data_IF_392263099048
#
_entry.id   IF_392263099048
#
_cell.length_a   1.000
_cell.length_b   1.000
_cell.length_c   1.000
_cell.angle_alpha   90.00
_cell.angle_beta   90.00
_cell.angle_gamma   90.00
#
_symmetry.space_group_name_H-M   'P 1'
#
loop_
_entity.id
_entity.type
_entity.pdbx_description
1 polymer ?
#
# COMPACT_ATOMS: atom_id res chain seq x y z
N UNK A 1 9.38 -6.75 -19.44
CA UNK A 1 8.83 -7.33 -18.22
C UNK A 1 9.66 -8.04 -17.78
N UNK A 2 10.35 -7.82 -16.38
CA UNK A 2 10.93 -8.44 -15.61
C UNK A 2 10.74 -9.88 -14.77
N UNK A 3 11.49 -11.02 -15.26
CA UNK A 3 11.33 -12.12 -14.41
C UNK A 3 11.23 -12.31 -12.80
N UNK A 4 10.46 -13.09 -12.22
CA UNK A 4 10.75 -13.02 -11.29
C UNK A 4 12.03 -14.61 -10.61
N UNK A 5 12.81 -14.01 -10.35
CA UNK A 5 14.13 -15.09 -9.76
C UNK A 5 14.00 -15.77 -8.60
N UNK A 6 13.96 -16.98 -8.63
CA UNK A 6 13.94 -17.35 -7.20
C UNK A 6 15.66 -17.76 -6.63
N UNK A 7 16.09 -17.62 -5.12
CA UNK A 7 17.26 -17.81 -4.59
C UNK A 7 17.36 -19.11 -3.64
N UNK A 8 18.09 -19.73 -3.99
CA UNK A 8 17.73 -21.14 -3.43
C UNK A 8 18.89 -21.46 -2.46
N UNK A 9 19.39 -21.51 -1.55
CA UNK A 9 20.35 -22.69 -0.46
C UNK A 9 20.79 -23.98 -0.86
N UNK A 10 22.10 -24.62 -0.22
CA UNK A 10 23.06 -25.48 -0.93
C UNK A 10 22.04 -26.88 -0.69
N UNK A 11 20.66 -26.66 0.20
CA UNK A 11 19.70 -27.60 0.32
C UNK A 11 18.21 -28.02 -0.69
N UNK A 12 18.47 -26.55 -1.52
CA UNK A 12 17.62 -26.31 -2.78
C UNK A 12 15.93 -25.84 -1.68
N UNK A 13 16.27 -25.27 -0.74
CA UNK A 13 15.10 -24.38 0.13
C UNK A 13 15.60 -23.21 -0.69
N UNK A 14 14.15 -22.51 -1.28
CA UNK A 14 14.54 -21.00 -1.40
C UNK A 14 14.19 -20.44 -0.30
N UNK A 15 15.42 -19.12 0.05
CA UNK A 15 15.16 -18.12 0.72
C UNK A 15 15.33 -16.92 0.55
N UNK A 16 14.94 -16.66 -1.14
CA UNK A 16 14.79 -15.46 -1.31
C UNK A 16 14.16 -15.18 -2.48
N UNK A 17 13.91 -14.14 -2.85
CA UNK A 17 13.31 -14.15 -4.14
C UNK A 17 13.26 -12.53 -4.60
N UNK A 18 13.77 -12.11 -6.03
CA UNK A 18 14.63 -10.75 -6.46
C UNK A 18 12.99 -10.85 -7.95
N UNK A 19 12.57 -9.75 -7.16
CA UNK A 19 11.33 -9.02 -8.21
C UNK A 19 11.09 -7.92 -8.54
N UNK A 20 10.73 -7.42 -9.80
CA UNK A 20 10.89 -6.10 -10.13
C UNK A 20 10.53 -5.28 -9.75
N UNK A 21 11.15 -4.18 -9.65
CA UNK A 21 10.54 -3.21 -8.45
C UNK A 21 9.03 -2.35 -8.26
N UNK A 22 8.40 -2.56 -9.95
CA UNK A 22 7.13 -2.31 -9.76
C UNK A 22 5.98 -3.20 -9.02
N UNK A 23 6.13 -4.40 -9.33
CA UNK A 23 5.60 -5.72 -8.38
C UNK A 23 6.39 -5.65 -6.97
N UNK A 24 7.23 -4.68 -6.54
CA UNK A 24 7.49 -4.54 -5.04
C UNK A 24 6.43 -3.43 -4.59
N UNK A 25 6.82 -2.50 -5.26
CA UNK A 25 5.88 -1.59 -5.03
C UNK A 25 4.05 -1.67 -4.69
N UNK A 26 3.79 -2.59 -5.77
CA UNK A 26 2.15 -3.22 -5.53
C UNK A 26 2.37 -3.93 -4.03
N UNK A 27 2.89 -4.71 -3.94
CA UNK A 27 3.07 -5.74 -3.11
C UNK A 27 3.49 -4.95 -1.27
N UNK A 28 4.12 -4.36 -1.58
CA UNK A 28 4.19 -2.85 -0.58
C UNK A 28 2.66 -2.53 -0.15
N UNK A 29 2.33 -2.13 -1.24
CA UNK A 29 1.18 -1.01 -0.82
C UNK A 29 0.40 -1.82 -0.57
N UNK A 30 -0.22 -3.10 -0.93
CA UNK A 30 -1.03 -4.26 -0.12
C UNK A 30 -0.87 -4.18 1.01
N UNK A 31 0.64 -4.45 2.06
CA UNK A 31 1.22 -4.26 3.21
C UNK A 31 0.48 -3.34 3.98
N UNK A 32 0.47 -2.12 3.56
CA UNK A 32 0.09 -0.81 4.17
C UNK A 32 -1.35 -0.75 3.81
N UNK A 33 -1.78 -0.92 3.12
CA UNK A 33 -3.40 -1.03 2.68
C UNK A 33 -4.02 -2.43 3.77
N UNK A 34 -3.22 -3.59 4.26
CA UNK A 34 -3.67 -4.59 4.45
C UNK A 34 -3.53 -4.41 6.81
N UNK A 35 -2.53 -3.72 6.35
CA UNK A 35 -2.44 -2.99 7.95
C UNK A 35 -3.41 -2.09 7.98
N UNK A 36 -4.09 -0.80 7.37
CA UNK A 36 -5.18 -0.17 7.89
C UNK A 36 -6.43 -1.44 7.53
N UNK A 37 -6.58 -2.33 6.78
CA UNK A 37 -7.89 -3.18 6.36
C UNK A 37 -8.00 -4.10 7.66
N UNK A 38 -6.89 -4.36 8.65
CA UNK A 38 -7.16 -5.09 9.95
C UNK A 38 -7.78 -4.22 11.01
N UNK A 39 -7.95 -2.93 10.87
CA UNK A 39 -9.29 -2.83 11.63
C UNK A 39 -10.53 -2.60 11.13
N UNK A 40 -11.84 -2.94 11.49
CA UNK A 40 -12.98 -2.59 11.03
C UNK A 40 -12.99 -1.11 11.01
N UNK A 41 -12.48 -0.61 11.87
CA UNK A 41 -13.27 1.03 11.96
C UNK A 41 -12.30 1.57 10.83
N UNK A 42 -10.99 1.26 10.52
CA UNK A 42 -10.14 2.06 9.75
C UNK A 42 -10.84 1.55 8.33
N UNK A 43 -11.15 0.38 8.26
CA UNK A 43 -11.69 -0.01 6.53
C UNK A 43 -13.21 0.79 6.38
N UNK A 44 -13.97 0.95 7.74
CA UNK A 44 -14.90 1.32 6.82
C UNK A 44 -14.63 3.12 6.81
N UNK A 45 -13.55 3.54 7.34
CA UNK A 45 -13.06 5.17 7.08
C UNK A 45 -12.82 5.18 5.56
N UNK A 46 -11.84 4.23 5.23
CA UNK A 46 -10.72 3.78 3.49
C UNK A 46 -12.39 4.01 2.55
N UNK A 47 -13.37 3.09 3.10
CA UNK A 47 -14.49 2.94 2.06
C UNK A 47 -14.93 3.93 2.17
N UNK A 48 -15.35 5.26 3.33
CA UNK A 48 -16.08 6.57 3.42
C UNK A 48 -15.26 7.33 2.25
N UNK A 49 -13.67 7.00 2.61
CA UNK A 49 -12.89 8.02 1.78
C UNK A 49 -12.86 7.74 -0.10
N UNK A 50 -12.59 6.50 -0.51
CA UNK A 50 -12.52 6.21 -1.54
C UNK A 50 -14.07 6.37 -2.64
N UNK A 51 -15.28 6.81 -1.82
CA UNK A 51 -16.86 7.10 -2.60
C UNK A 51 -17.19 8.55 -2.35
N UNK A 52 -16.45 9.04 -1.64
CA UNK A 52 -16.46 10.74 -1.10
C UNK A 52 -16.01 11.32 -2.67
N UNK A 53 -16.90 11.98 -3.04
CA UNK A 53 -16.78 13.06 -4.39
C UNK A 53 -16.50 14.22 -4.06
N UNK A 54 -16.44 14.75 -2.35
CA UNK A 54 -16.32 16.11 -2.31
C UNK A 54 -15.20 16.19 -1.88
N UNK A 55 -14.64 17.32 -2.01
CA UNK A 55 -12.96 17.60 -2.07
C UNK A 55 -12.80 19.16 -1.29
N UNK A 56 -11.54 19.49 -0.59
CA UNK A 56 -11.36 20.52 -0.33
C UNK A 56 -10.22 21.35 -0.81
N UNK A 57 -10.29 22.17 -1.32
CA UNK A 57 -8.71 23.04 -2.10
C UNK A 57 -7.73 22.62 -0.96
N UNK A 58 -6.24 22.95 -0.88
CA UNK A 58 -5.29 22.86 -0.34
C UNK A 58 -5.22 23.97 0.37
N UNK A 59 -5.01 25.31 -0.16
CA UNK A 59 -5.75 26.51 0.70
C UNK A 59 -6.41 26.11 1.98
N UNK A 60 -7.60 25.35 1.77
CA UNK A 60 -9.07 26.04 2.33
C UNK A 60 -8.64 24.63 3.73
N UNK A 61 -7.76 23.90 3.06
CA UNK A 61 -7.56 22.86 4.49
C UNK A 61 -6.33 23.32 5.06
N UNK A 62 -5.80 23.97 4.49
CA UNK A 62 -4.69 25.06 5.57
C UNK A 62 -5.56 25.64 6.28
N UNK A 63 -5.91 26.74 5.85
CA UNK A 63 -7.22 27.70 6.82
C UNK A 63 -7.68 27.13 7.81
N UNK A 64 -8.15 26.11 7.56
CA UNK A 64 -9.12 25.45 8.48
C UNK A 64 -8.74 24.89 9.68
N UNK A 65 -7.52 24.31 9.21
CA UNK A 65 -6.44 23.22 9.95
C UNK A 65 -5.17 24.53 10.62
N UNK A 66 -5.40 25.75 10.70
CA UNK A 66 -4.54 26.38 10.86
C UNK A 66 -3.02 26.71 10.65
N UNK A 67 -2.82 25.83 9.36
CA UNK A 67 -1.57 25.62 9.15
C UNK A 67 -0.71 26.55 8.10
#
# INVERSE_FOLDING_TARGET
MGQIQYISDEQNKVTGVIVPIDLWQEIQSEKETAYLLKSKAMKKRLLAAKNRQENISFDDACKKLGV
#
